data_IF_374814682400
#
_entry.id   IF_374814682400
#
_cell.length_a   1.000
_cell.length_b   1.000
_cell.length_c   1.000
_cell.angle_alpha   90.00
_cell.angle_beta   90.00
_cell.angle_gamma   90.00
#
_symmetry.space_group_name_H-M   'P 1'
#
loop_
_entity.id
_entity.type
_entity.pdbx_description
1 polymer ?
#
# COMPACT_ATOMS: atom_id res chain seq x y z
N UNK A 1 -12.75 11.64 -2.23
CA UNK A 1 -12.77 13.13 -2.28
C UNK A 1 -11.12 12.97 -2.57
N UNK A 2 -10.80 14.12 -2.95
CA UNK A 2 -9.34 15.03 -3.05
C UNK A 2 -9.05 15.95 -2.41
N UNK A 3 -8.14 15.68 -1.64
CA UNK A 3 -8.25 17.38 -0.29
C UNK A 3 -7.17 18.27 -1.46
N UNK A 4 -6.36 17.92 -2.43
CA UNK A 4 -5.53 18.92 -2.64
C UNK A 4 -5.31 18.17 -4.55
N UNK A 5 -5.51 19.21 -5.11
CA UNK A 5 -5.48 18.99 -6.91
C UNK A 5 -4.41 20.01 -7.29
N UNK A 6 -3.36 19.92 -8.35
CA UNK A 6 -2.65 20.52 -8.90
C UNK A 6 -2.67 21.29 -9.84
N UNK A 7 -2.75 22.63 -9.77
CA UNK A 7 -2.54 23.63 -10.74
C UNK A 7 -1.41 23.63 -11.74
N UNK A 8 -1.63 23.93 -12.82
CA UNK A 8 -0.77 24.20 -14.10
C UNK A 8 -0.16 25.56 -13.77
N UNK A 9 -1.21 26.13 -13.70
CA UNK A 9 -0.90 27.59 -13.35
C UNK A 9 -0.51 27.97 -12.38
N UNK A 10 -0.20 27.42 -11.20
CA UNK A 10 0.95 27.94 -9.49
C UNK A 10 1.92 26.59 -9.78
N UNK A 11 2.11 25.49 -11.01
CA UNK A 11 3.28 24.77 -10.58
C UNK A 11 3.15 23.77 -9.43
N UNK A 12 2.07 23.69 -8.63
CA UNK A 12 2.26 23.02 -7.56
C UNK A 12 0.88 22.07 -6.98
N UNK A 13 0.74 21.12 -5.77
CA UNK A 13 -0.22 20.88 -5.52
C UNK A 13 -0.56 21.77 -4.79
N UNK A 14 -2.08 22.17 -4.35
CA UNK A 14 -2.75 23.25 -3.73
C UNK A 14 -4.27 22.13 -2.77
N UNK A 15 -3.87 22.74 -1.39
CA UNK A 15 -5.87 22.62 -1.15
C UNK A 15 -6.25 23.86 -1.50
N UNK A 16 -7.62 23.99 -1.26
CA UNK A 16 -9.14 24.50 -1.52
C UNK A 16 -8.20 26.06 -0.62
N UNK A 17 -7.96 25.74 0.31
CA UNK A 17 -7.87 27.26 1.02
C UNK A 17 -6.56 27.75 0.69
N UNK A 18 -5.46 26.95 0.28
CA UNK A 18 -4.14 27.39 -0.25
C UNK A 18 -4.28 27.94 -1.65
N UNK A 19 -5.15 27.09 -2.48
CA UNK A 19 -5.63 27.68 -4.08
C UNK A 19 -6.44 29.42 -3.71
N UNK A 20 -7.19 29.09 -3.08
CA UNK A 20 -7.85 30.49 -2.83
C UNK A 20 -6.63 31.80 -2.06
N UNK A 21 -5.99 31.15 -1.28
CA UNK A 21 -5.17 32.58 -1.08
C UNK A 21 -4.31 33.67 -1.76
N UNK A 22 -3.94 32.31 -2.83
CA UNK A 22 -3.15 32.43 -4.25
C UNK A 22 -3.87 33.22 -5.25
N UNK A 23 -5.30 32.72 -5.42
CA UNK A 23 -6.10 33.45 -6.42
C UNK A 23 -6.62 34.90 -6.16
N UNK A 24 -6.04 34.93 -4.16
CA UNK A 24 -7.30 36.39 -3.94
C UNK A 24 -5.79 37.29 -3.44
N UNK A 25 -4.24 36.83 -3.66
CA UNK A 25 -3.22 37.69 -2.92
C UNK A 25 -3.37 37.71 -1.43
N UNK A 26 -4.25 36.32 -0.62
CA UNK A 26 -4.30 36.67 0.46
C UNK A 26 -2.91 36.30 1.63
N UNK A 27 -2.74 36.83 2.52
CA UNK A 27 -1.88 36.16 3.22
C UNK A 27 -1.86 35.43 3.54
N UNK A 28 -1.04 34.03 4.45
CA UNK A 28 -1.08 32.97 4.90
C UNK A 28 -1.50 32.73 5.58
N UNK A 29 -1.59 33.71 7.18
CA UNK A 29 -1.74 33.95 8.33
C UNK A 29 -3.10 34.92 8.79
N UNK A 30 -3.54 35.22 7.38
CA UNK A 30 -4.71 35.77 7.33
C UNK A 30 -5.94 35.15 7.47
N UNK A 31 -7.15 35.07 7.96
CA UNK A 31 -8.39 34.48 7.84
C UNK A 31 -8.93 34.74 6.54
N UNK A 32 -9.31 32.99 6.23
CA UNK A 32 -10.00 33.23 4.83
C UNK A 32 -11.51 32.79 4.65
N UNK A 33 -12.28 33.33 4.60
CA UNK A 33 -13.90 32.80 3.90
C UNK A 33 -13.90 32.49 2.77
N UNK A 34 -14.09 31.11 2.85
CA UNK A 34 -14.34 30.24 1.21
C UNK A 34 -15.69 30.19 0.60
N UNK A 35 -16.82 30.88 1.72
CA UNK A 35 -18.20 31.61 1.43
C UNK A 35 -18.16 32.63 0.94
N UNK A 36 -17.08 33.60 0.67
CA UNK A 36 -17.19 35.11 0.67
C UNK A 36 -17.14 34.78 -1.43
N UNK A 37 -18.37 35.52 -1.66
CA UNK A 37 -18.89 35.70 -3.31
C UNK A 37 -17.44 35.57 -3.88
N UNK A 38 -16.61 37.18 -3.53
CA UNK A 38 -15.08 36.95 -4.41
C UNK A 38 -14.05 36.20 -4.37
N UNK A 39 -13.78 35.16 -3.62
CA UNK A 39 -13.21 33.55 -3.56
C UNK A 39 -14.10 32.82 -4.56
N UNK A 40 -15.01 32.51 -4.66
CA UNK A 40 -15.63 31.84 -5.07
C UNK A 40 -15.23 31.86 -6.97
N UNK A 41 -15.89 33.53 -7.26
CA UNK A 41 -15.80 33.79 -8.58
C UNK A 41 -13.89 33.90 -9.09
N UNK A 42 -12.78 33.75 -7.88
CA UNK A 42 -11.74 33.33 -8.39
C UNK A 42 -11.08 32.32 -8.04
N UNK A 43 -12.01 31.15 -7.41
CA UNK A 43 -11.75 29.65 -7.77
C UNK A 43 -12.49 29.25 -9.05
N UNK A 44 -13.45 29.70 -9.41
CA UNK A 44 -14.04 29.51 -10.69
C UNK A 44 -12.70 29.76 -11.90
N UNK A 45 -12.15 30.64 -11.73
CA UNK A 45 -11.58 30.43 -12.87
C UNK A 45 -10.39 29.58 -12.91
N UNK A 46 -10.17 29.11 -12.20
CA UNK A 46 -8.73 28.10 -11.99
C UNK A 46 -9.23 26.68 -11.58
N UNK A 47 -10.22 26.63 -10.96
CA UNK A 47 -10.26 25.10 -10.73
C UNK A 47 -10.92 24.27 -11.83
N UNK A 48 -11.14 24.74 -12.95
CA UNK A 48 -11.46 23.76 -14.37
C UNK A 48 -10.04 23.47 -14.83
N UNK A 49 -9.05 24.14 -14.77
CA UNK A 49 -7.72 23.31 -14.89
C UNK A 49 -6.74 22.51 -13.69
N UNK A 50 -7.60 22.61 -12.83
CA UNK A 50 -7.02 21.42 -11.87
C UNK A 50 -7.06 19.70 -12.50
N UNK A 51 -6.01 19.65 -11.68
CA UNK A 51 -5.97 17.79 -12.15
C UNK A 51 -5.62 17.41 -11.10
N UNK A 52 -6.35 15.98 -11.51
CA UNK A 52 -5.94 15.23 -10.03
C UNK A 52 -4.56 14.85 -9.60
N UNK A 53 -4.18 14.95 -8.47
CA UNK A 53 -1.91 14.66 -8.18
C UNK A 53 -1.51 13.27 -8.58
N UNK A 54 -2.53 12.31 -8.92
CA UNK A 54 -2.27 10.59 -8.72
C UNK A 54 -2.40 10.06 -10.03
N UNK A 55 -3.68 10.55 -11.02
CA UNK A 55 -4.37 10.11 -11.89
C UNK A 55 -5.15 10.98 -13.40
N UNK A 56 -3.96 12.34 -12.76
CA UNK A 56 -4.78 13.56 -13.85
C UNK A 56 -5.69 13.45 -14.49
N UNK A 57 -7.11 13.58 -13.80
CA UNK A 57 -7.94 13.56 -14.43
C UNK A 57 -8.38 14.89 -14.59
N UNK A 58 -9.07 15.76 -15.07
CA UNK A 58 -9.68 16.64 -15.31
C UNK A 58 -10.73 16.98 -14.56
N UNK A 59 -11.64 18.16 -14.66
CA UNK A 59 -13.38 18.13 -14.41
C UNK A 59 -13.26 18.36 -12.81
N UNK A 60 -12.01 19.08 -12.07
CA UNK A 60 -12.46 19.52 -11.13
C UNK A 60 -14.02 20.14 -10.40
N UNK A 61 -14.35 20.02 -9.44
CA UNK A 61 -15.28 21.15 -8.83
C UNK A 61 -14.97 21.58 -7.40
N UNK A 62 -15.03 22.21 -6.83
CA UNK A 62 -14.79 23.08 -5.83
C UNK A 62 -15.94 22.39 -5.22
N UNK A 63 -15.99 21.77 -3.95
CA UNK A 63 -17.14 21.37 -2.95
C UNK A 63 -16.99 22.12 -1.34
N UNK A 64 -17.49 22.89 -0.93
CA UNK A 64 -17.39 23.59 0.07
C UNK A 64 -17.32 22.40 1.43
N UNK A 65 -16.82 23.10 2.98
CA UNK A 65 -16.73 22.43 3.86
C UNK A 65 -18.12 22.33 5.01
N UNK A 66 -18.32 21.72 5.54
CA UNK A 66 -19.71 21.77 6.25
C UNK A 66 -19.24 21.56 7.62
N UNK A 67 -19.86 22.77 8.63
CA UNK A 67 -19.83 22.97 9.68
C UNK A 67 -21.46 22.22 10.33
N UNK A 68 -21.02 21.71 11.73
CA UNK A 68 -22.50 21.33 12.52
C UNK A 68 -22.73 22.47 12.80
N UNK A 69 -24.54 22.59 13.48
CA UNK A 69 -25.18 23.49 13.98
C UNK A 69 -24.19 23.88 15.76
N UNK A 70 -23.50 23.13 15.87
CA UNK A 70 -22.42 23.83 17.31
C UNK A 70 -21.08 24.30 16.81
N UNK A 71 -20.73 24.35 15.80
CA UNK A 71 -19.47 25.18 14.99
C UNK A 71 -18.48 24.12 14.79
N UNK A 72 -18.82 22.50 14.97
CA UNK A 72 -17.77 22.12 14.96
C UNK A 72 -17.46 21.89 12.93
N UNK A 73 -16.70 21.47 12.58
CA UNK A 73 -16.18 21.30 11.31
C UNK A 73 -16.45 20.02 11.07
N UNK A 74 -17.52 19.35 10.03
CA UNK A 74 -18.19 17.76 9.71
C UNK A 74 -17.16 17.85 8.44
N UNK A 75 -16.99 18.48 7.46
CA UNK A 75 -16.35 18.28 6.45
C UNK A 75 -15.75 19.37 5.72
N UNK A 76 -14.32 18.88 5.46
CA UNK A 76 -13.68 20.01 4.91
C UNK A 76 -13.97 20.19 3.63
N UNK A 77 -13.28 21.35 2.90
CA UNK A 77 -13.68 21.49 1.52
C UNK A 77 -12.36 20.83 1.02
N UNK A 78 -13.23 20.42 -0.40
CA UNK A 78 -12.21 19.58 -1.01
C UNK A 78 -12.75 19.70 -2.48
N UNK A 79 -11.75 19.00 -3.36
CA UNK A 79 -11.99 18.99 -4.67
C UNK A 79 -12.49 17.44 -4.74
N UNK A 80 -13.80 17.46 -6.03
CA UNK A 80 -13.98 16.39 -6.78
C UNK A 80 -14.32 16.38 -8.77
N UNK A 81 -13.41 15.44 -8.79
CA UNK A 81 -13.36 14.97 -10.25
C UNK A 81 -14.43 14.59 -11.02
N UNK A 82 -15.46 15.07 -11.56
CA UNK A 82 -16.58 14.52 -11.97
C UNK A 82 -16.37 14.28 -13.85
N UNK A 83 -16.48 13.11 -14.46
CA UNK A 83 -16.96 12.40 -15.40
C UNK A 83 -18.23 12.91 -15.88
N UNK A 84 -18.33 12.64 -17.35
CA UNK A 84 -20.00 12.47 -18.09
C UNK A 84 -20.57 11.58 -17.27
N UNK A 85 -21.77 12.20 -16.81
CA UNK A 85 -22.85 11.89 -16.29
C UNK A 85 -23.12 11.68 -14.80
N UNK A 86 -22.05 12.70 -13.62
CA UNK A 86 -22.01 12.82 -12.74
C UNK A 86 -20.87 11.61 -12.06
N UNK A 87 -20.37 11.15 -12.88
CA UNK A 87 -19.43 9.56 -12.18
C UNK A 87 -18.54 10.14 -12.00
N UNK A 88 -17.20 9.51 -11.39
CA UNK A 88 -16.06 9.87 -10.76
C UNK A 88 -15.06 10.05 -12.33
N UNK A 89 -14.45 11.02 -12.62
CA UNK A 89 -13.03 11.24 -13.54
C UNK A 89 -12.52 10.23 -13.28
N UNK A 90 -11.86 9.99 -11.73
CA UNK A 90 -11.12 9.30 -11.24
C UNK A 90 -10.68 8.12 -12.01
N UNK A 91 -9.40 7.50 -12.86
CA UNK A 91 -9.24 6.58 -13.19
C UNK A 91 -9.34 5.15 -11.85
N UNK A 92 -9.81 3.78 -12.37
CA UNK A 92 -10.41 2.75 -11.61
C UNK A 92 -8.90 2.60 -10.35
N UNK A 93 -7.42 2.45 -10.64
CA UNK A 93 -6.33 2.49 -10.25
C UNK A 93 -6.11 3.86 -9.19
N UNK A 94 -6.38 4.88 -9.75
CA UNK A 94 -6.55 6.01 -8.90
C UNK A 94 -6.42 5.72 -7.35
N UNK A 95 -5.63 6.87 -6.76
CA UNK A 95 -5.50 6.30 -5.04
C UNK A 95 -6.79 6.90 -4.44
N UNK A 96 -7.06 7.90 -5.61
CA UNK A 96 -8.58 8.68 -4.90
C UNK A 96 -9.89 8.18 -5.70
N UNK A 97 -9.66 7.24 -6.33
CA UNK A 97 -10.84 6.50 -6.97
C UNK A 97 -11.65 5.82 -5.94
N UNK A 98 -13.35 6.27 -5.62
CA UNK A 98 -13.73 5.60 -4.51
C UNK A 98 -15.20 5.18 -5.59
N UNK A 99 -15.65 3.41 -5.13
CA UNK A 99 -16.75 2.99 -5.60
C UNK A 99 -17.64 3.54 -4.51
N UNK A 100 -18.95 4.23 -4.59
CA UNK A 100 -19.38 4.61 -3.26
C UNK A 100 -20.12 3.44 -2.31
N UNK A 101 -19.55 2.74 -2.40
CA UNK A 101 -20.02 0.97 -1.61
C UNK A 101 -18.54 0.98 -0.43
N UNK A 102 -17.83 1.50 -0.68
CA UNK A 102 -16.82 1.15 1.14
C UNK A 102 -16.11 2.22 1.09
N UNK A 103 -16.51 2.32 2.79
CA UNK A 103 -15.83 3.06 3.82
C UNK A 103 -14.77 2.92 4.20
N UNK A 104 -14.18 1.35 3.36
CA UNK A 104 -13.20 1.03 3.78
C UNK A 104 -11.74 2.02 3.53
N UNK A 105 -11.12 2.46 4.86
CA UNK A 105 -10.11 3.65 4.61
C UNK A 105 -8.67 2.78 4.39
N UNK A 106 -8.22 3.05 3.69
CA UNK A 106 -7.37 2.46 2.48
C UNK A 106 -6.35 2.53 3.66
N UNK A 107 -5.57 1.20 3.82
CA UNK A 107 -4.97 0.96 5.02
C UNK A 107 -3.46 1.75 4.20
N UNK A 108 -2.39 2.63 5.06
CA UNK A 108 -0.78 3.11 3.99
C UNK A 108 -1.20 4.54 3.62
N UNK A 109 -2.36 4.81 3.35
CA UNK A 109 -2.65 6.49 2.71
C UNK A 109 -2.06 7.54 3.93
N UNK A 110 -1.33 8.29 3.37
CA UNK A 110 -1.32 8.99 4.31
C UNK A 110 -2.40 10.45 4.33
N UNK A 111 -3.22 10.50 5.11
CA UNK A 111 -4.26 11.63 5.74
C UNK A 111 -3.58 12.91 5.95
N UNK A 112 -3.55 14.13 5.50
CA UNK A 112 -3.11 15.21 6.19
C UNK A 112 -4.20 16.02 6.98
N UNK A 113 -4.76 15.81 7.01
CA UNK A 113 -6.17 16.54 7.53
C UNK A 113 -6.48 16.47 9.00
N UNK A 114 -6.05 14.43 9.04
CA UNK A 114 -5.98 14.23 10.76
C UNK A 114 -4.68 13.65 11.33
N UNK A 115 -3.57 14.01 10.39
CA UNK A 115 -2.30 13.64 10.78
C UNK A 115 -1.84 13.84 12.18
N UNK A 116 -2.45 13.90 13.27
CA UNK A 116 -1.96 13.96 14.66
C UNK A 116 -0.95 13.19 15.33
N UNK A 117 -0.06 12.31 14.19
CA UNK A 117 0.96 11.70 14.47
C UNK A 117 2.03 13.39 14.43
N UNK A 118 2.96 13.09 15.45
CA UNK A 118 4.10 13.84 15.48
C UNK A 118 5.35 12.97 14.23
N UNK A 119 5.30 12.02 13.84
CA UNK A 119 5.86 11.36 13.46
C UNK A 119 5.27 11.60 11.70
N UNK A 120 4.11 11.98 10.98
CA UNK A 120 3.43 12.58 9.89
C UNK A 120 3.78 14.00 9.83
N UNK A 121 3.49 14.85 11.18
CA UNK A 121 4.18 16.41 11.08
C UNK A 121 5.74 16.20 10.81
N UNK A 122 6.80 15.48 11.53
CA UNK A 122 8.05 15.51 11.13
C UNK A 122 8.41 15.45 9.65
N UNK A 123 8.20 14.63 9.15
CA UNK A 123 8.16 14.02 7.51
C UNK A 123 8.24 14.98 6.82
N UNK A 124 6.27 15.65 6.93
CA UNK A 124 5.81 16.85 6.74
C UNK A 124 7.00 17.76 6.56
N UNK A 125 7.41 18.39 7.79
CA UNK A 125 8.41 19.08 7.52
C UNK A 125 9.84 18.53 7.11
N UNK A 126 10.41 17.49 6.98
CA UNK A 126 11.64 17.47 6.17
C UNK A 126 11.21 17.59 4.57
N UNK A 127 9.62 17.25 4.43
CA UNK A 127 9.58 17.94 2.69
C UNK A 127 9.71 18.82 2.41
N UNK A 128 8.72 20.25 3.35
CA UNK A 128 9.08 21.26 3.17
C UNK A 128 10.26 21.95 3.13
N UNK A 129 11.57 21.51 4.16
CA UNK A 129 12.91 21.67 3.55
C UNK A 129 13.59 20.97 2.67
N UNK A 130 12.82 19.92 1.92
CA UNK A 130 13.92 19.71 0.89
C UNK A 130 12.79 20.61 -0.32
N UNK A 131 11.68 20.97 -0.36
CA UNK A 131 11.79 22.01 -1.24
C UNK A 131 12.50 22.98 -1.33
N UNK A 132 12.30 23.96 0.07
CA UNK A 132 13.10 25.04 0.15
C UNK A 132 14.81 24.95 -0.43
N UNK A 133 15.06 23.45 0.38
CA UNK A 133 16.98 23.50 -0.20
C UNK A 133 16.99 23.46 -1.51
N UNK A 134 16.11 22.82 -2.11
CA UNK A 134 16.14 23.01 -3.71
C UNK A 134 16.72 20.84 -4.18
N UNK A 135 16.02 20.21 -3.29
CA UNK A 135 16.87 19.00 -3.16
C UNK A 135 15.97 17.86 -3.87
N UNK A 136 14.59 18.87 -3.83
CA UNK A 136 13.71 18.35 -4.92
C UNK A 136 12.30 19.16 -5.13
N UNK A 137 11.76 18.99 -6.09
CA UNK A 137 10.23 20.01 -5.94
C UNK A 137 9.09 19.55 -6.28
N UNK A 138 7.99 20.84 -6.62
CA UNK A 138 6.96 20.15 -6.89
C UNK A 138 6.42 19.20 -7.92
N UNK A 139 7.45 19.57 -9.17
CA UNK A 139 7.40 18.78 -10.53
C UNK A 139 8.32 17.14 -10.49
N UNK A 140 9.13 17.00 -9.43
CA UNK A 140 9.70 16.12 -9.06
C UNK A 140 8.34 14.97 -8.46
N UNK A 141 7.51 15.72 -7.26
CA UNK A 141 6.92 15.14 -6.74
C UNK A 141 5.58 14.37 -8.12
N UNK A 142 4.95 14.91 -8.67
CA UNK A 142 4.61 15.06 -9.53
C UNK A 142 5.08 13.66 -10.32
N UNK A 143 5.90 14.00 -11.14
CA UNK A 143 6.99 12.50 -11.96
C UNK A 143 6.80 11.85 -10.91
N UNK A 144 6.87 11.53 -9.77
CA UNK A 144 6.83 9.98 -9.07
C UNK A 144 5.51 9.97 -8.98
N UNK A 145 4.68 10.37 -8.79
CA UNK A 145 3.28 9.77 -9.09
C UNK A 145 2.77 9.64 -10.15
N UNK A 146 3.54 10.01 -11.55
CA UNK A 146 3.11 9.71 -12.45
C UNK A 146 3.61 8.60 -13.10
N UNK A 147 4.83 8.61 -12.50
CA UNK A 147 5.44 7.45 -12.73
C UNK A 147 4.91 6.07 -12.37
N UNK A 148 4.29 6.06 -11.17
CA UNK A 148 3.68 5.11 -10.32
C UNK A 148 2.51 4.73 -10.47
N UNK A 149 1.63 5.74 -11.23
CA UNK A 149 0.66 5.49 -11.90
C UNK A 149 0.82 4.93 -13.43
N UNK A 150 1.18 5.61 -14.37
CA UNK A 150 2.22 4.48 -15.33
C UNK A 150 2.20 3.03 -15.07
N UNK A 151 3.40 2.53 -14.36
CA UNK A 151 3.37 1.45 -13.99
C UNK A 151 2.40 0.51 -13.37
N UNK A 152 1.40 1.11 -12.88
CA UNK A 152 0.35 0.25 -12.57
C UNK A 152 -1.00 0.51 -13.68
N UNK A 153 -1.02 1.25 -14.84
CA UNK A 153 -1.83 0.95 -15.66
C UNK A 153 -1.44 -0.07 -16.53
N UNK A 154 0.35 -0.09 -16.78
CA UNK A 154 1.16 -1.22 -17.47
C UNK A 154 0.90 -2.75 -16.83
N UNK A 155 0.77 -2.55 -15.61
CA UNK A 155 0.98 -3.82 -14.97
C UNK A 155 -0.07 -4.53 -13.85
N UNK A 156 -1.17 -4.96 -14.89
CA UNK A 156 -2.69 -5.25 -14.24
C UNK A 156 -2.82 -6.70 -13.82
N UNK A 157 -3.45 -7.35 -13.61
CA UNK A 157 -4.11 -9.16 -13.66
C UNK A 157 -5.65 -8.83 -12.71
N UNK A 158 -6.40 -9.73 -13.56
CA UNK A 158 -7.59 -9.96 -13.01
C UNK A 158 -7.52 -10.93 -11.71
N UNK A 159 -8.45 -10.74 -10.93
CA UNK A 159 -8.76 -11.44 -9.30
C UNK A 159 -9.46 -12.34 -10.01
N UNK A 160 -9.10 -13.68 -9.91
CA UNK A 160 -9.92 -14.99 -10.35
C UNK A 160 -9.97 -15.80 -8.89
N UNK A 161 -8.88 -15.54 -8.50
CA UNK A 161 -9.16 -16.86 -6.82
C UNK A 161 -9.39 -16.63 -5.74
N UNK A 162 -10.49 -17.29 -5.17
CA UNK A 162 -10.89 -17.13 -3.60
C UNK A 162 -10.20 -16.82 -2.65
N UNK A 163 -10.54 -16.09 -1.63
CA UNK A 163 -9.79 -15.72 -0.71
C UNK A 163 -9.42 -16.52 0.21
N UNK A 164 -9.75 -17.73 0.20
CA UNK A 164 -9.26 -19.17 0.60
C UNK A 164 -7.70 -19.85 -0.02
N UNK A 165 -7.76 -19.43 -1.16
CA UNK A 165 -6.54 -19.97 -1.68
C UNK A 165 -5.61 -18.90 -1.05
N UNK A 166 -5.46 -18.15 -0.94
CA UNK A 166 -4.37 -17.35 0.35
C UNK A 166 -3.73 -18.03 1.75
N UNK A 167 -4.95 -18.39 2.09
CA UNK A 167 -4.61 -19.25 3.27
C UNK A 167 -4.36 -21.12 2.72
N UNK A 168 -4.97 -21.69 1.82
CA UNK A 168 -4.72 -22.87 1.34
C UNK A 168 -2.86 -22.94 0.64
N UNK A 169 -2.62 -21.83 0.37
CA UNK A 169 -1.32 -21.73 -0.78
C UNK A 169 -0.04 -21.51 1.01
N UNK A 170 -0.23 -20.96 1.57
CA UNK A 170 0.05 -20.14 3.09
C UNK A 170 0.49 -21.96 3.87
N UNK A 171 -0.88 -22.48 4.26
CA UNK A 171 -0.87 -23.40 4.53
C UNK A 171 0.56 -25.00 3.99
N UNK A 172 0.40 -25.04 2.62
CA UNK A 172 0.70 -25.60 2.55
C UNK A 172 2.69 -25.69 2.08
N UNK A 173 2.54 -24.12 2.12
CA UNK A 173 4.27 -23.71 2.21
C UNK A 173 5.11 -23.83 3.59
N UNK A 174 4.39 -23.65 4.57
CA UNK A 174 4.42 -23.81 5.87
C UNK A 174 5.09 -25.60 5.97
N UNK A 175 4.38 -25.65 5.66
CA UNK A 175 4.40 -27.62 5.58
C UNK A 175 5.85 -28.26 4.78
N UNK A 176 5.93 -27.24 3.98
CA UNK A 176 6.95 -28.10 3.08
C UNK A 176 8.47 -28.55 3.67
N UNK A 177 8.31 -29.49 2.68
CA UNK A 177 9.36 -31.00 3.13
C UNK A 177 10.56 -30.01 2.91
N UNK A 178 11.94 -29.79 3.56
CA UNK A 178 13.05 -29.48 2.93
C UNK A 178 14.26 -30.68 2.90
N UNK A 179 14.93 -30.79 2.02
CA UNK A 179 15.67 -32.10 1.82
C UNK A 179 14.76 -33.26 1.60
N UNK A 180 15.11 -34.21 1.04
CA UNK A 180 14.95 -35.38 0.93
C UNK A 180 13.98 -35.64 1.69
N UNK A 181 12.63 -36.05 2.34
CA UNK A 181 11.70 -36.92 3.20
C UNK A 181 11.30 -38.04 2.66
N UNK A 182 11.26 -38.54 3.86
CA UNK A 182 10.75 -40.24 3.95
C UNK A 182 9.29 -40.03 3.39
N UNK A 183 8.97 -40.52 2.37
CA UNK A 183 7.50 -40.44 2.42
C UNK A 183 6.57 -41.07 3.44
N UNK A 184 5.45 -41.22 3.65
CA UNK A 184 4.83 -41.96 4.91
C UNK A 184 4.70 -43.51 4.25
N UNK A 185 4.90 -44.02 5.43
CA UNK A 185 4.58 -45.67 5.73
C UNK A 185 3.60 -46.21 6.62
N UNK A 186 2.85 -47.17 6.31
CA UNK A 186 2.03 -47.32 7.78
C UNK A 186 2.30 -48.05 8.56
N UNK A 187 3.50 -48.24 8.49
CA UNK A 187 4.23 -49.06 10.22
C UNK A 187 4.42 -47.87 10.68
N UNK A 188 4.68 -46.05 10.27
CA UNK A 188 5.24 -45.37 11.35
C UNK A 188 4.19 -44.88 12.22
N UNK A 189 2.74 -45.50 11.80
CA UNK A 189 1.58 -45.27 12.92
C UNK A 189 2.08 -45.66 13.78
N UNK A 190 2.52 -47.17 14.21
CA UNK A 190 3.44 -47.60 15.59
C UNK A 190 4.03 -46.79 16.52
N UNK A 191 4.44 -45.51 15.90
CA UNK A 191 5.37 -45.39 16.96
C UNK A 191 4.31 -44.27 18.01
N UNK A 192 5.19 -44.47 19.37
CA UNK A 192 3.93 -44.20 20.22
C UNK A 192 3.86 -42.40 20.11
N UNK A 193 2.59 -42.26 20.17
CA UNK A 193 2.15 -40.50 19.67
C UNK A 193 2.39 -39.67 18.44
N UNK A 194 2.64 -41.11 17.54
CA UNK A 194 2.68 -40.28 16.43
C UNK A 194 1.80 -39.03 15.87
N UNK A 195 2.33 -37.94 15.36
CA UNK A 195 1.50 -36.58 14.67
C UNK A 195 1.03 -36.87 13.43
N UNK A 196 -0.90 -37.53 13.39
CA UNK A 196 -0.93 -37.73 12.20
C UNK A 196 -1.25 -36.37 11.62
N UNK A 197 -1.57 -35.51 12.13
CA UNK A 197 -1.78 -34.22 11.72
C UNK A 197 -0.32 -33.72 10.56
N UNK A 198 0.75 -33.81 11.38
CA UNK A 198 1.93 -33.15 10.80
C UNK A 198 1.97 -34.21 9.50
N UNK A 199 2.62 -35.23 9.71
CA UNK A 199 2.50 -36.48 8.55
C UNK A 199 1.46 -35.92 7.22
N UNK A 200 -0.02 -35.00 7.74
CA UNK A 200 -1.24 -35.54 6.53
C UNK A 200 -0.39 -33.95 5.85
N UNK A 201 -0.15 -33.12 6.74
CA UNK A 201 0.50 -31.52 6.08
C UNK A 201 1.56 -31.89 5.16
N UNK A 202 2.40 -32.27 5.59
CA UNK A 202 3.44 -33.07 4.89
C UNK A 202 3.35 -33.77 3.67
N UNK A 203 2.02 -34.65 3.54
CA UNK A 203 1.59 -35.46 2.33
C UNK A 203 1.00 -34.86 1.37
N UNK A 204 0.19 -33.71 2.04
CA UNK A 204 -0.35 -32.62 1.64
C UNK A 204 0.82 -31.47 0.97
N UNK A 205 1.74 -30.85 1.37
CA UNK A 205 2.00 -30.26 0.71
C UNK A 205 2.80 -30.59 -0.37
N UNK A 206 3.71 -32.17 -0.47
CA UNK A 206 4.40 -33.28 -1.47
C UNK A 206 3.56 -32.89 -2.10
N UNK A 207 2.55 -33.40 -1.86
CA UNK A 207 1.53 -33.73 -3.19
C UNK A 207 0.39 -32.61 -3.94
N UNK A 208 1.27 -31.61 -3.88
CA UNK A 208 1.19 -29.96 -4.13
C UNK A 208 2.50 -29.21 -4.41
N UNK A 209 3.09 -30.05 -4.42
CA UNK A 209 4.61 -29.61 -4.45
C UNK A 209 4.97 -28.73 -5.62
N UNK A 210 4.55 -28.70 -6.69
CA UNK A 210 4.49 -28.32 -7.87
C UNK A 210 3.66 -26.27 -7.85
N UNK A 211 2.60 -26.42 -7.25
CA UNK A 211 2.24 -25.51 -6.29
C UNK A 211 2.72 -25.02 -5.69
N UNK A 212 3.50 -25.29 -4.46
CA UNK A 212 4.48 -24.48 -3.76
C UNK A 212 5.61 -23.97 -4.31
N UNK A 213 6.28 -25.03 -4.56
CA UNK A 213 7.48 -24.48 -5.68
C UNK A 213 7.15 -22.86 -6.60
N UNK A 214 5.76 -23.01 -7.21
CA UNK A 214 5.64 -21.77 -7.81
C UNK A 214 5.29 -20.31 -6.88
N UNK A 215 4.41 -20.52 -5.91
CA UNK A 215 3.91 -19.80 -4.96
C UNK A 215 5.11 -19.43 -4.21
N UNK A 216 6.17 -20.02 -3.83
CA UNK A 216 7.48 -19.62 -3.50
C UNK A 216 8.41 -19.17 -3.75
N UNK A 217 8.39 -19.41 -5.43
CA UNK A 217 9.37 -18.57 -6.42
C UNK A 217 8.64 -16.91 -6.60
N UNK A 218 7.89 -16.84 -6.73
CA UNK A 218 6.92 -15.65 -6.54
C UNK A 218 7.33 -14.45 -5.25
N UNK A 219 7.58 -15.36 -4.18
CA UNK A 219 7.56 -14.73 -2.88
C UNK A 219 9.33 -14.82 -2.54
N UNK A 220 10.39 -13.48 -2.70
CA UNK A 220 11.91 -14.35 -1.98
C UNK A 220 11.74 -14.35 -0.88
N UNK A 221 13.22 -15.06 -0.40
CA UNK A 221 13.29 -15.28 1.30
C UNK A 221 13.15 -13.83 2.18
N UNK A 222 12.46 -13.95 3.06
CA UNK A 222 12.62 -12.92 4.30
C UNK A 222 11.17 -12.43 3.93
N UNK A 223 10.53 -12.73 2.79
CA UNK A 223 8.79 -12.02 2.61
C UNK A 223 8.20 -12.28 3.32
N UNK A 224 7.91 -11.15 4.46
CA UNK A 224 6.75 -11.55 5.72
C UNK A 224 5.63 -11.63 5.28
N UNK A 225 5.16 -12.20 4.03
CA UNK A 225 3.88 -12.76 4.16
C UNK A 225 2.63 -13.00 4.74
N UNK A 226 2.98 -13.82 5.96
CA UNK A 226 2.25 -14.08 6.67
C UNK A 226 1.36 -12.22 7.78
N UNK A 227 2.32 -11.50 7.40
CA UNK A 227 1.72 -9.86 7.63
C UNK A 227 0.95 -9.69 6.69
N UNK A 228 1.02 -9.82 5.29
CA UNK A 228 0.04 -9.76 4.43
C UNK A 228 -0.88 -10.16 4.38
N UNK A 229 -0.91 -11.27 4.84
CA UNK A 229 -2.24 -12.51 4.92
C UNK A 229 -3.41 -11.38 4.97
N UNK A 230 -3.52 -10.60 6.09
CA UNK A 230 -4.87 -10.27 6.55
C UNK A 230 -5.65 -9.40 5.35
N UNK A 231 -4.56 -8.11 5.12
CA UNK A 231 -4.82 -7.78 3.84
C UNK A 231 -5.25 -7.77 2.36
N UNK A 232 -4.37 -9.08 2.07
CA UNK A 232 -4.49 -9.92 0.62
C UNK A 232 -5.71 -10.57 0.77
N UNK A 233 -6.38 -10.90 1.87
CA UNK A 233 -7.99 -11.34 2.21
C UNK A 233 -8.66 -10.63 1.71
N UNK A 234 -8.57 -9.22 2.86
CA UNK A 234 -9.41 -7.99 2.69
C UNK A 234 -9.55 -7.89 1.41
N UNK A 235 -8.65 -7.53 0.65
CA UNK A 235 -8.52 -7.32 -1.16
C UNK A 235 -9.19 -7.82 -1.91
N UNK A 236 -8.95 -9.05 -1.58
CA UNK A 236 -9.54 -10.26 -2.27
C UNK A 236 -11.42 -10.32 -2.33
N UNK A 237 -11.38 -10.47 -0.79
CA UNK A 237 -12.75 -10.16 -0.75
C UNK A 237 -13.92 -8.31 -1.41
N UNK A 238 -13.24 -7.64 -1.27
CA UNK A 238 -13.30 -6.13 -2.11
C UNK A 238 -13.71 -6.28 -2.90
N UNK A 239 -12.64 -6.95 -4.10
CA UNK A 239 -12.37 -6.93 -5.31
C UNK A 239 -12.14 -8.04 -5.85
N UNK A 240 -12.88 -8.83 -5.36
CA UNK A 240 -13.40 -10.41 -6.69
C UNK A 240 -13.90 -10.16 -7.91
N UNK A 241 -13.05 -10.53 -9.14
CA UNK A 241 -14.02 -10.34 -10.17
C UNK A 241 -13.20 -8.85 -11.21
N UNK A 242 -12.60 -8.14 -10.05
CA UNK A 242 -12.37 -7.37 -10.60
C UNK A 242 -10.69 -7.07 -11.38
N UNK A 243 -9.92 -5.83 -12.39
CA UNK A 243 -8.57 -5.88 -12.02
C UNK A 243 -7.84 -5.38 -10.80
N UNK A 244 -6.68 -5.40 -10.60
CA UNK A 244 -5.91 -4.87 -9.72
C UNK A 244 -4.00 -4.87 -10.19
N UNK A 245 -3.55 -4.12 -9.59
CA UNK A 245 -2.01 -3.74 -10.11
C UNK A 245 -1.71 -5.21 -9.39
N UNK A 246 -0.75 -5.51 -10.45
CA UNK A 246 0.91 -6.22 -10.27
C UNK A 246 1.88 -5.75 -9.77
N UNK A 247 1.87 -5.58 -8.19
CA UNK A 247 2.73 -4.79 -7.53
C UNK A 247 4.53 -5.85 -8.04
N UNK A 248 4.38 -6.87 -8.60
CA UNK A 248 6.11 -7.39 -8.42
C UNK A 248 6.95 -6.47 -9.26
N UNK A 249 6.83 -5.86 -10.29
CA UNK A 249 7.20 -4.29 -10.40
C UNK A 249 8.07 -3.27 -9.92
N UNK A 250 7.67 -3.50 -8.39
CA UNK A 250 7.68 -2.86 -7.15
C UNK A 250 9.16 -3.38 -6.57
N UNK A 251 8.76 -4.37 -6.61
CA UNK A 251 9.52 -5.18 -5.45
C UNK A 251 11.21 -4.80 -5.15
N UNK A 252 11.83 -4.56 -6.46
CA UNK A 252 13.35 -3.83 -6.06
C UNK A 252 13.04 -2.49 -5.72
N UNK A 253 12.56 -1.62 -6.07
CA UNK A 253 11.92 0.09 -5.39
C UNK A 253 11.74 0.19 -3.98
N UNK A 254 10.67 -1.14 -3.57
CA UNK A 254 10.20 -1.02 -2.29
C UNK A 254 11.70 -1.84 -1.20
N UNK A 255 12.01 -2.59 -1.88
CA UNK A 255 13.46 -2.95 -0.87
C UNK A 255 13.94 -1.70 -0.64
N UNK A 256 14.84 -1.15 -1.61
CA UNK A 256 15.14 0.03 -1.75
C UNK A 256 14.73 1.06 -0.68
N UNK A 257 13.91 1.29 -0.52
CA UNK A 257 13.18 2.58 0.10
C UNK A 257 12.89 1.38 1.87
N UNK A 258 12.46 0.49 2.04
CA UNK A 258 13.20 -0.14 3.16
C UNK A 258 14.32 0.02 4.23
N UNK A 259 15.26 -0.03 2.97
CA UNK A 259 16.58 -0.19 3.34
C UNK A 259 17.24 1.24 3.95
N UNK A 260 16.67 2.32 3.23
CA UNK A 260 16.51 3.61 3.54
C UNK A 260 15.79 4.17 4.81
N UNK A 261 14.65 3.63 5.23
CA UNK A 261 13.77 3.22 5.99
C UNK A 261 14.35 3.09 7.10
N UNK A 262 14.77 1.67 7.69
CA UNK A 262 15.56 1.06 8.38
C UNK A 262 16.71 2.10 8.75
N UNK A 263 17.51 1.93 7.75
CA UNK A 263 18.61 3.82 7.74
C UNK A 263 18.54 4.80 8.60
N UNK A 264 17.33 4.82 8.35
CA UNK A 264 16.83 6.24 9.29
C UNK A 264 16.60 5.98 10.59
N UNK A 265 15.56 4.72 10.70
CA UNK A 265 15.64 4.74 11.98
C UNK A 265 16.49 3.86 12.94
N UNK A 266 17.41 3.67 12.39
CA UNK A 266 18.87 3.58 13.35
C UNK A 266 19.30 4.62 13.93
N UNK A 267 19.61 5.56 12.62
CA UNK A 267 20.15 6.69 13.04
C UNK A 267 19.28 8.24 13.66
N UNK A 268 18.50 8.37 12.95
CA UNK A 268 17.26 9.51 13.32
C UNK A 268 16.27 9.10 14.51
N UNK A 269 16.48 9.85 15.93
CA UNK A 269 15.76 9.35 16.30
C UNK A 269 14.36 9.35 17.00
N UNK A 270 14.08 10.52 16.27
CA UNK A 270 11.84 10.46 16.04
C UNK A 270 11.51 9.08 15.53
N UNK A 271 12.80 8.78 14.32
CA UNK A 271 12.25 7.23 13.93
C UNK A 271 12.30 6.64 14.58
N UNK A 272 13.53 6.36 15.84
CA UNK A 272 13.92 5.18 16.71
C UNK A 272 13.01 5.21 17.72
N UNK A 273 12.34 6.57 17.89
CA UNK A 273 11.45 6.35 18.98
C UNK A 273 9.88 6.04 18.46
N UNK A 274 9.29 6.16 17.52
CA UNK A 274 8.49 5.96 16.66
C UNK A 274 8.09 4.15 16.56
N UNK A 275 9.16 3.52 16.17
CA UNK A 275 8.90 2.03 15.67
C UNK A 275 9.92 1.56 16.34
N UNK A 276 10.44 1.57 17.07
CA UNK A 276 11.35 0.80 18.25
C UNK A 276 11.87 -0.53 17.59
N UNK A 277 11.17 -0.97 16.38
CA UNK A 277 12.53 -1.67 16.12
C UNK A 277 12.07 -1.38 14.43
N UNK A 278 13.60 -0.80 13.74
CA UNK A 278 13.87 -0.47 12.42
C UNK A 278 12.66 -1.28 11.00
N UNK A 279 12.52 -2.93 11.19
CA UNK A 279 11.83 -3.86 10.68
C UNK A 279 10.35 -3.58 10.29
N UNK A 280 9.86 -2.97 11.17
CA UNK A 280 8.73 -2.78 11.56
C UNK A 280 7.83 -1.65 10.37
N UNK A 281 9.13 -0.61 9.87
CA UNK A 281 8.39 0.65 9.12
C UNK A 281 7.53 -0.21 7.81
N UNK A 282 8.40 -1.42 6.87
CA UNK A 282 7.83 -1.90 6.00
C UNK A 282 6.20 -2.75 6.50
N UNK A 283 6.07 -2.50 7.77
CA UNK A 283 4.73 -3.73 7.74
C UNK A 283 3.88 -2.69 8.61
N UNK A 284 3.72 -1.67 9.38
CA UNK A 284 3.00 -0.69 10.28
C UNK A 284 2.20 0.20 9.05
N UNK A 285 0.95 0.84 8.88
CA UNK A 285 0.73 2.05 8.46
C UNK A 285 0.95 3.47 8.66
N UNK A 286 1.84 3.90 10.24
CA UNK A 286 2.28 4.05 10.62
C UNK A 286 3.58 4.91 9.47
N UNK A 287 4.08 3.23 9.48
CA UNK A 287 5.62 3.90 8.21
C UNK A 287 5.49 4.56 7.04
N UNK A 288 3.96 4.72 6.17
CA UNK A 288 3.31 5.43 4.81
C UNK A 288 4.39 6.33 4.78
N UNK A 289 4.13 7.59 5.80
CA UNK A 289 4.90 8.96 5.42
C UNK A 289 6.57 8.53 5.29
N UNK A 290 7.10 7.70 6.10
CA UNK A 290 8.61 7.95 5.96
C UNK A 290 8.99 7.08 4.80
N UNK A 291 8.08 5.83 3.90
CA UNK A 291 7.83 5.26 2.99
C UNK A 291 7.73 6.19 1.71
N UNK A 292 6.57 6.86 2.02
CA UNK A 292 6.71 8.38 1.07
C UNK A 292 7.55 9.02 0.97
N UNK A 293 8.56 9.41 1.98
CA UNK A 293 9.82 10.56 2.06
C UNK A 293 11.21 9.70 1.22
N UNK A 294 11.08 8.77 1.42
CA UNK A 294 12.23 7.45 0.92
C UNK A 294 11.81 7.28 -0.19
N UNK A 295 10.89 7.10 -0.76
CA UNK A 295 10.25 7.04 -2.50
C UNK A 295 11.01 8.21 -3.03
N UNK A 296 10.31 9.68 -2.87
CA UNK A 296 10.95 11.04 -3.25
C UNK A 296 12.64 10.78 -3.20
N UNK A 297 12.75 10.76 -2.04
CA UNK A 297 14.66 10.63 -2.20
C UNK A 297 15.01 9.59 -2.97
N UNK A 298 14.95 8.37 -3.21
CA UNK A 298 15.16 7.24 -4.14
C UNK A 298 14.91 7.77 -5.51
N UNK A 299 13.98 8.22 -5.86
CA UNK A 299 13.36 8.77 -7.18
C UNK A 299 13.95 9.63 -8.01
N UNK A 300 14.24 11.39 -7.06
CA UNK A 300 15.29 11.64 -7.37
C UNK A 300 16.51 11.72 -7.38
N UNK A 301 16.83 10.62 -7.19
CA UNK A 301 18.29 9.75 -6.83
C UNK A 301 18.42 9.11 -8.16
N UNK A 302 17.54 8.62 -8.71
CA UNK A 302 17.59 7.55 -9.74
C UNK A 302 17.50 6.33 -9.04
N UNK A 303 16.57 6.02 -8.14
CA UNK A 303 16.80 4.93 -7.24
C UNK A 303 18.35 4.44 -6.96
N UNK A 304 18.68 5.06 -7.04
CA UNK A 304 20.28 5.24 -6.05
C UNK A 304 20.55 5.25 -4.47
N UNK A 305 20.48 3.93 -3.73
CA UNK A 305 20.19 4.15 -2.46
C UNK A 305 21.32 4.95 -1.30
N UNK A 306 23.14 5.06 -2.10
CA UNK A 306 23.67 5.96 -1.38
C UNK A 306 23.43 7.16 -1.78
N UNK A 307 23.21 7.99 -2.80
CA UNK A 307 22.89 9.08 -3.31
C UNK A 307 21.72 9.73 -2.29
N UNK A 308 20.77 8.91 -2.41
CA UNK A 308 19.38 8.81 -1.12
C UNK A 308 19.82 9.23 -0.30
N UNK A 309 20.55 8.15 0.55
CA UNK A 309 20.64 8.60 1.74
C UNK A 309 21.54 9.82 2.08
N UNK A 310 22.39 9.83 1.52
CA UNK A 310 23.08 10.83 1.52
C UNK A 310 22.25 12.32 1.31
N UNK A 311 21.39 12.02 0.46
CA UNK A 311 20.53 13.47 0.97
C UNK A 311 19.70 13.15 1.72
N UNK A 312 19.15 12.44 2.24
CA UNK A 312 18.41 12.33 3.76
C UNK A 312 19.61 12.55 4.72
N UNK A 313 20.22 12.10 5.00
CA UNK A 313 21.32 12.72 5.97
C UNK A 313 21.51 14.51 5.64
N UNK A 314 21.63 15.11 4.68
CA UNK A 314 21.41 16.62 4.64
C UNK A 314 20.21 17.00 4.99
N UNK A 315 18.77 16.37 4.72
CA UNK A 315 17.72 16.99 4.89
C UNK A 315 17.41 17.10 6.62
N UNK A 316 17.74 15.60 7.03
CA UNK A 316 17.78 15.65 8.91
C UNK A 316 18.51 16.63 9.42
N UNK A 317 19.72 17.03 8.82
CA UNK A 317 20.69 18.04 9.45
C UNK A 317 20.12 19.27 8.99
N UNK A 318 19.51 19.70 8.56
CA UNK A 318 19.17 20.82 7.82
C UNK A 318 18.25 21.68 9.08
N UNK A 319 17.88 23.12 9.02
CA UNK A 319 17.41 23.62 10.15
C UNK A 319 15.49 23.24 9.50
N UNK A 320 15.06 23.75 9.85
CA UNK A 320 13.37 23.50 10.02
C UNK A 320 13.02 24.24 9.11
N UNK A 321 11.77 24.19 7.98
CA UNK A 321 11.75 25.09 6.91
C UNK A 321 11.09 26.44 7.39
N UNK A 322 11.04 27.55 6.74
CA UNK A 322 10.18 28.90 7.04
C UNK A 322 8.36 28.54 7.07
N UNK A 323 8.44 28.08 5.00
CA UNK A 323 7.10 27.76 5.28
C UNK A 323 6.56 26.00 4.64
N UNK A 324 5.83 25.61 6.11
CA UNK A 324 4.91 24.58 6.39
C UNK A 324 3.99 24.05 5.39
N UNK A 325 3.58 24.83 4.60
CA UNK A 325 2.65 24.94 3.12
C UNK A 325 3.07 24.42 1.81
N UNK A 326 4.70 24.26 1.94
CA UNK A 326 5.19 24.20 0.62
C UNK A 326 4.75 22.43 0.44
N UNK A 327 4.67 21.51 1.42
CA UNK A 327 4.82 20.28 1.03
C UNK A 327 3.67 19.32 1.02
N UNK A 328 2.93 18.98 0.07
CA UNK A 328 1.42 17.73 0.12
C UNK A 328 2.57 16.32 -0.05
N UNK A 329 2.73 15.36 0.70
CA UNK A 329 3.29 14.59 0.43
C UNK A 329 1.94 12.89 0.56
N UNK A 330 0.84 13.58 0.31
CA UNK A 330 -0.17 12.55 0.35
C UNK A 330 -0.47 12.23 -1.01
N UNK A 331 -0.49 10.58 -0.90
CA UNK A 331 -0.74 9.95 -2.06
C UNK A 331 0.98 9.78 -3.03
N UNK A 332 1.99 10.12 -2.16
CA UNK A 332 3.51 9.93 -2.69
C UNK A 332 4.00 8.49 -2.30
N UNK A 333 3.16 8.09 -1.36
CA UNK A 333 3.86 6.52 -0.91
C UNK A 333 3.24 5.73 -2.06
N UNK A 334 4.15 4.99 -3.35
CA UNK A 334 3.65 4.44 -4.39
C UNK A 334 4.07 2.57 -3.41
N UNK A 335 4.07 2.32 -2.44
CA UNK A 335 4.58 1.31 -1.55
C UNK A 335 3.02 0.66 -0.71
N UNK A 336 1.91 1.22 -0.63
CA UNK A 336 0.77 0.84 -0.36
C UNK A 336 0.56 -0.45 -0.52
N UNK A 337 0.02 -1.24 0.01
CA UNK A 337 -0.67 -2.65 -0.12
C UNK A 337 0.67 -3.28 -1.18
N UNK A 338 1.88 -3.35 -1.63
CA UNK A 338 3.01 -4.06 -2.41
C UNK A 338 2.91 -5.56 -1.48
N UNK A 339 2.65 -5.72 -0.40
CA UNK A 339 3.12 -7.14 -0.14
C UNK A 339 1.56 -7.80 -0.18
N UNK A 340 0.46 -7.11 0.03
CA UNK A 340 -0.41 -7.57 0.06
C UNK A 340 -1.12 -7.82 -1.70
N UNK A 341 -0.52 -7.43 -2.76
CA UNK A 341 -0.62 -6.72 -3.96
C UNK A 341 0.27 -8.26 -4.59
N UNK A 342 1.56 -8.56 -4.00
CA UNK A 342 2.37 -9.69 -4.20
C UNK A 342 2.08 -10.89 -3.89
N UNK A 343 1.08 -11.26 -2.68
CA UNK A 343 0.99 -12.11 -2.59
C UNK A 343 -0.26 -12.69 -2.89
N UNK A 344 -1.24 -11.83 -3.42
CA UNK A 344 -2.01 -12.17 -4.40
C UNK A 344 -2.04 -12.91 -5.49
N UNK A 345 -0.90 -12.20 -6.21
CA UNK A 345 -0.90 -12.24 -7.34
C UNK A 345 0.16 -13.99 -7.50
N UNK A 346 0.88 -14.02 -6.58
CA UNK A 346 1.52 -15.36 -5.99
C UNK A 346 0.88 -16.45 -6.27
N UNK A 347 -0.41 -16.13 -5.16
CA UNK A 347 -1.14 -17.06 -5.20
C UNK A 347 -1.96 -17.59 -6.01
N UNK A 348 -2.76 -16.29 -7.27
CA UNK A 348 -3.13 -16.13 -8.26
C UNK A 348 -2.09 -17.23 -9.12
N UNK A 349 -0.95 -16.97 -9.88
CA UNK A 349 -0.07 -17.72 -10.69
C UNK A 349 0.37 -19.00 -10.21
N UNK A 350 0.56 -19.39 -9.24
CA UNK A 350 0.68 -20.79 -8.53
C UNK A 350 -0.64 -21.63 -8.75
N UNK A 351 -1.84 -21.37 -8.42
CA UNK A 351 -3.18 -22.07 -8.58
C UNK A 351 -3.51 -21.88 -10.02
N UNK A 352 -2.97 -21.58 -10.69
CA UNK A 352 -3.38 -21.83 -12.57
C UNK A 352 -3.82 -23.02 -12.84
N UNK A 353 -4.84 -23.09 -13.66
CA UNK A 353 -5.21 -24.19 -13.94
C UNK A 353 -5.60 -25.15 -12.89
N UNK A 354 -5.85 -25.13 -11.42
CA UNK A 354 -6.34 -26.07 -10.67
C UNK A 354 -7.20 -25.42 -10.47
N UNK A 355 -8.23 -26.84 -9.99
CA UNK A 355 -9.76 -26.89 -9.92
C UNK A 355 -9.56 -27.25 -8.47
N UNK A 356 -10.03 -26.63 -7.73
CA UNK A 356 -9.56 -27.29 -5.94
C UNK A 356 -11.05 -25.56 -5.47
N UNK A 357 -11.44 -26.35 -4.13
CA UNK A 357 -12.02 -25.03 -3.46
C UNK A 357 -11.49 -24.62 -2.43
N UNK A 358 -10.21 -24.91 -2.11
CA UNK A 358 -9.47 -24.56 -1.48
C UNK A 358 -9.24 -24.43 0.53
N UNK A 359 -10.33 -25.33 0.47
CA UNK A 359 -11.22 -26.19 2.04
C UNK A 359 -9.46 -27.13 2.51
N UNK A 360 -8.85 -25.74 2.80
CA UNK A 360 -7.64 -26.94 3.70
C UNK A 360 -7.83 -27.88 4.59
N UNK A 361 -8.54 -26.97 5.82
CA UNK A 361 -9.04 -28.07 7.02
C UNK A 361 -9.71 -29.15 6.07
N UNK A 362 -10.89 -29.29 5.02
CA UNK A 362 -11.46 -30.33 4.62
C UNK A 362 -10.07 -31.59 4.16
N UNK A 363 -9.57 -31.01 3.54
CA UNK A 363 -8.26 -31.60 2.37
C UNK A 363 -7.38 -32.45 4.03
N UNK A 364 -6.89 -31.63 5.05
CA UNK A 364 -6.69 -32.13 6.05
C UNK A 364 -7.01 -33.17 6.57
N UNK A 365 -8.29 -32.98 7.29
CA UNK A 365 -9.15 -33.84 7.82
C UNK A 365 -8.96 -35.31 6.87
N UNK A 366 -9.13 -35.41 5.57
CA UNK A 366 -9.46 -36.25 4.94
C UNK A 366 -7.91 -37.27 4.98
N UNK A 367 -7.02 -36.40 4.72
CA UNK A 367 -5.49 -37.16 5.07
C UNK A 367 -5.50 -37.66 5.85
N UNK A 368 -5.27 -36.76 7.05
CA UNK A 368 -5.36 -37.57 8.47
C UNK A 368 -6.34 -38.89 8.24
N UNK A 369 -7.34 -38.95 8.03
CA UNK A 369 -8.32 -40.27 7.88
C UNK A 369 -7.95 -41.29 7.03
N UNK A 370 -7.23 -40.84 6.12
CA UNK A 370 -6.91 -41.87 4.85
C UNK A 370 -5.64 -42.82 5.64
N UNK A 371 -4.51 -41.37 6.14
CA UNK A 371 -3.22 -42.39 6.56
C UNK A 371 -3.60 -42.96 7.62
N UNK A 372 -4.53 -42.85 8.47
CA UNK A 372 -5.38 -43.68 9.83
C UNK A 372 -5.43 -45.19 9.55
N UNK A 373 -6.63 -44.92 8.34
CA UNK A 373 -7.21 -46.39 7.75
C UNK A 373 -6.24 -47.10 6.90
N UNK A 374 -4.48 -46.61 6.20
CA UNK A 374 -3.62 -47.20 5.50
C UNK A 374 -3.17 -47.78 6.93
N UNK A 375 -2.79 -47.46 7.87
CA UNK A 375 -1.99 -47.92 9.22
C UNK A 375 -2.94 -49.32 10.05
N UNK A 376 -4.34 -48.92 9.93
CA UNK A 376 -5.45 -49.80 10.33
C UNK A 376 -5.22 -50.86 9.58
N UNK A 377 -5.07 -50.99 8.37
CA UNK A 377 -5.16 -51.88 7.11
C UNK A 377 -3.59 -52.73 7.57
N UNK A 378 -2.67 -52.12 7.05
CA UNK A 378 -1.35 -52.65 7.52
C UNK A 378 -1.22 -53.65 8.69
N UNK A 379 -1.33 -53.09 9.86
CA UNK A 379 -1.69 -53.51 11.28
C UNK A 379 -2.87 -54.88 11.71
N UNK A 380 -4.04 -54.80 10.45
CA UNK A 380 -4.51 -56.25 10.26
C UNK A 380 -3.72 -57.22 9.16
N UNK A 381 -2.94 -57.38 9.01
CA UNK A 381 -2.32 -58.01 8.29
C UNK A 381 -0.66 -58.34 8.44
N UNK A 382 -0.02 -57.47 9.31
CA UNK A 382 0.92 -57.47 10.50
C UNK A 382 0.75 -58.51 11.50
#
# INVERSE_FOLDING_TARGET
MTRTAYSEQFGRELDVEQLARLCTGTASDAPIDLASPLIREALAVVVPELECPSCFATGAMFVRGGRSSNGRVVRQAHFRFVGPGEQTAHHPLCDFYRNDTSDAKREGGVDFGEAKSALTRAIGQLVCTGIERQMFNQVDMRALRKWHFELRSAHQFHISRPAAAVNWCIQLAAHRAHGSSVPFQPCFGDVPEFDWKHAAQRELSTRYSEVVERFLARLRPGFGWFNAKERAIALINQRMGQTMFDATPLATHYERAIALAEFAALHWQPLRRAFGRPSLIGEESKGAPVLALCALLLFVSEWDLSRAAAKLVELISAPPPDDLTLGNFIGLNPFHDVRALRLIKAVQDATVGLESNFAYEEELRAKIHALQTQHAAYRAVS
#
